data_IF_006079185077
#
_entry.id   IF_006079185077
#
_cell.length_a   1.000
_cell.length_b   1.000
_cell.length_c   1.000
_cell.angle_alpha   90.00
_cell.angle_beta   90.00
_cell.angle_gamma   90.00
#
_symmetry.space_group_name_H-M   'P 1'
#
loop_
_entity.id
_entity.type
_entity.pdbx_description
1 polymer ?
#
# COMPACT_ATOMS: atom_id res chain seq x y z
N UNK A 1 6.35 1.70 5.76
CA UNK A 1 5.75 0.56 6.54
C UNK A 1 5.97 0.11 7.63
N UNK A 2 7.04 -0.62 7.91
CA UNK A 2 7.83 -0.67 9.23
C UNK A 2 9.03 0.49 10.14
N UNK A 3 9.11 1.37 9.03
CA UNK A 3 9.94 2.54 9.89
C UNK A 3 8.98 3.45 10.46
N UNK A 4 7.56 3.51 9.64
CA UNK A 4 6.72 4.36 10.32
C UNK A 4 5.40 3.73 11.78
N UNK A 5 5.47 2.37 11.47
CA UNK A 5 5.04 1.77 13.26
C UNK A 5 5.78 0.99 13.86
N UNK A 6 6.92 0.61 13.54
CA UNK A 6 8.05 0.26 14.66
C UNK A 6 8.61 1.30 15.51
N UNK A 7 9.47 2.70 14.53
CA UNK A 7 10.25 3.15 14.81
C UNK A 7 8.80 4.44 15.38
N UNK A 8 8.30 4.70 14.68
CA UNK A 8 7.89 6.26 14.79
C UNK A 8 6.71 5.99 15.36
N UNK A 9 5.90 4.80 16.04
CA UNK A 9 4.53 4.40 16.56
C UNK A 9 3.63 5.15 15.73
N UNK A 10 3.05 5.40 14.55
CA UNK A 10 2.26 5.91 14.24
C UNK A 10 1.39 4.59 14.47
N UNK A 11 -0.05 5.15 14.26
CA UNK A 11 -1.37 4.65 14.22
C UNK A 11 -2.34 4.27 13.04
N UNK A 12 -1.26 5.59 12.32
CA UNK A 12 -1.90 5.01 11.06
C UNK A 12 -1.20 5.78 9.60
N UNK A 13 -1.01 4.67 8.18
CA UNK A 13 -0.60 5.28 7.53
C UNK A 13 -1.22 5.50 6.09
N UNK A 14 -1.47 6.31 5.67
CA UNK A 14 -2.17 6.48 4.75
C UNK A 14 -1.24 6.18 3.58
N UNK A 15 -2.38 6.15 2.16
CA UNK A 15 -2.09 6.37 0.74
C UNK A 15 -3.34 6.69 0.21
N UNK A 16 -2.98 7.81 -0.50
CA UNK A 16 -3.84 8.75 -0.98
C UNK A 16 -3.97 8.89 -2.96
N UNK A 17 -4.43 8.30 -3.76
CA UNK A 17 -4.30 8.81 -5.51
C UNK A 17 -5.43 9.18 -5.94
N UNK A 18 -5.68 9.40 -7.13
CA UNK A 18 -6.58 9.76 -8.31
C UNK A 18 -7.48 8.45 -8.40
N UNK A 19 -8.30 8.90 -8.13
CA UNK A 19 -9.58 7.30 -7.97
C UNK A 19 -9.23 7.07 -9.43
N UNK A 20 -8.83 7.12 -10.48
CA UNK A 20 -8.68 6.97 -11.85
C UNK A 20 -7.54 5.98 -12.03
N UNK A 21 -6.66 6.47 -11.20
CA UNK A 21 -5.43 5.95 -11.37
C UNK A 21 -5.31 4.29 -11.10
N UNK A 22 -6.06 3.58 -11.65
CA UNK A 22 -6.24 1.90 -11.47
C UNK A 22 -5.07 1.25 -11.06
N UNK A 23 -3.08 1.70 -11.75
CA UNK A 23 -2.37 1.14 -10.98
C UNK A 23 -1.70 1.36 -9.75
N UNK A 24 -1.99 2.79 -8.75
CA UNK A 24 -1.74 3.17 -7.67
C UNK A 24 -2.90 2.56 -6.86
N UNK A 25 -4.13 2.23 -7.13
CA UNK A 25 -4.92 1.98 -6.62
C UNK A 25 -4.97 0.15 -6.36
N UNK A 26 -4.23 -0.42 -7.26
CA UNK A 26 -3.80 -1.53 -7.33
C UNK A 26 -3.02 -2.05 -6.25
N UNK A 27 -2.02 -1.29 -6.63
CA UNK A 27 -0.47 -1.10 -5.60
C UNK A 27 -0.87 -0.60 -4.14
N UNK A 28 -1.34 0.13 -3.89
CA UNK A 28 -2.08 0.71 -2.71
C UNK A 28 -2.49 -0.93 -1.52
N UNK A 29 -3.78 -1.43 -2.69
CA UNK A 29 -4.38 -2.92 -2.39
C UNK A 29 -3.37 -4.23 -1.89
N UNK A 30 -2.46 -4.32 -2.85
CA UNK A 30 -1.58 -5.17 -2.70
C UNK A 30 -0.83 -5.23 -1.94
N UNK A 31 -0.51 -3.60 -1.32
CA UNK A 31 0.53 -3.62 -0.04
C UNK A 31 -0.15 -3.87 1.18
N UNK A 32 -1.50 -3.85 1.09
CA UNK A 32 -2.16 -4.45 2.80
C UNK A 32 -2.96 -3.17 3.18
N UNK A 33 -3.26 -2.01 2.37
CA UNK A 33 -4.05 -0.63 2.75
C UNK A 33 -5.21 -1.55 2.29
N UNK A 34 -6.35 -0.55 3.02
CA UNK A 34 -8.18 -0.89 2.85
C UNK A 34 -8.43 0.23 2.36
N UNK A 35 -9.26 -0.26 1.59
CA UNK A 35 -9.75 1.18 0.78
C UNK A 35 -11.32 1.71 1.96
N UNK A 36 -11.08 2.80 2.06
CA UNK A 36 -12.06 3.79 2.90
C UNK A 36 -12.51 4.67 2.56
N UNK A 37 -12.72 4.71 1.08
CA UNK A 37 -13.64 5.78 0.28
C UNK A 37 -12.95 6.77 -0.57
N UNK A 38 -13.82 7.60 -1.76
CA UNK A 38 -13.86 8.80 -2.39
C UNK A 38 -14.02 10.01 -1.98
N UNK A 39 -13.13 10.94 -2.00
CA UNK A 39 -13.48 12.15 -1.91
C UNK A 39 -13.71 12.99 -3.20
N UNK A 40 -14.81 13.45 -3.27
CA UNK A 40 -15.20 13.82 -5.11
C UNK A 40 -14.71 15.15 -4.90
N UNK A 41 -14.70 15.27 -6.37
CA UNK A 41 -14.00 16.85 -6.59
C UNK A 41 -12.97 17.08 -5.73
N UNK A 42 -12.48 16.50 -4.85
CA UNK A 42 -11.20 17.08 -3.91
C UNK A 42 -10.31 17.91 -4.62
N UNK A 43 -9.51 17.80 -5.62
CA UNK A 43 -8.60 18.96 -6.28
C UNK A 43 -9.20 18.87 -7.59
N UNK A 44 -8.21 20.19 -8.36
CA UNK A 44 -8.12 20.33 -9.33
C UNK A 44 -6.20 20.06 -9.66
N UNK A 45 -6.40 18.90 -10.87
CA UNK A 45 -4.61 19.09 -10.95
C UNK A 45 -4.59 18.41 -12.64
N UNK A 46 -3.92 19.20 -12.69
CA UNK A 46 -3.40 19.69 -14.72
C UNK A 46 -4.47 20.43 -15.15
N UNK A 47 -5.22 21.23 -14.42
CA UNK A 47 -6.46 21.74 -15.09
C UNK A 47 -7.86 20.65 -14.95
N UNK A 48 -7.70 19.44 -14.50
CA UNK A 48 -8.78 18.22 -14.41
C UNK A 48 -9.23 18.13 -13.23
N UNK A 49 -10.43 17.58 -12.87
CA UNK A 49 -10.74 17.47 -12.02
C UNK A 49 -10.44 16.00 -11.17
N UNK A 50 -10.26 15.98 -9.91
CA UNK A 50 -9.73 14.85 -9.50
C UNK A 50 -10.37 14.33 -8.11
N UNK A 51 -11.18 13.06 -8.24
CA UNK A 51 -11.55 12.36 -7.28
C UNK A 51 -10.28 11.59 -6.38
N UNK A 52 -10.19 11.86 -5.42
CA UNK A 52 -9.22 10.85 -4.22
C UNK A 52 -9.63 9.94 -3.57
N UNK A 53 -9.01 8.76 -3.73
CA UNK A 53 -9.20 7.50 -3.30
C UNK A 53 -8.50 7.70 -2.36
N UNK A 54 -8.81 6.94 -1.05
CA UNK A 54 -8.15 6.79 0.37
C UNK A 54 -8.08 5.40 0.75
N UNK A 55 -6.86 5.12 1.17
CA UNK A 55 -6.65 3.82 1.64
C UNK A 55 -5.86 3.99 3.03
N UNK A 56 -5.99 3.23 4.23
CA UNK A 56 -5.27 3.28 4.98
C UNK A 56 -5.17 1.90 5.48
N UNK A 57 -3.42 1.74 6.26
CA UNK A 57 -3.00 0.70 7.13
C UNK A 57 -2.80 1.33 8.54
N UNK A 58 -3.66 0.43 9.47
CA UNK A 58 -3.47 0.89 10.77
C UNK A 58 -2.38 -0.04 11.59
N UNK A 59 -2.10 0.12 12.76
CA UNK A 59 -1.08 -0.35 13.67
C UNK A 59 -1.78 -1.79 14.15
N UNK A 60 -2.46 -1.90 14.28
CA UNK A 60 -3.38 -3.64 14.58
C UNK A 60 -3.31 -4.29 12.97
N UNK A 61 -3.13 -3.67 12.09
CA UNK A 61 -3.11 -4.48 10.64
C UNK A 61 -1.46 -4.61 10.31
N UNK A 62 -0.93 -4.18 11.23
CA UNK A 62 0.72 -4.31 10.55
C UNK A 62 1.51 -5.68 10.94
N UNK A 63 1.51 -6.07 12.11
CA UNK A 63 2.01 -7.80 12.40
C UNK A 63 1.44 -8.64 11.70
N UNK A 64 0.36 -8.53 11.32
CA UNK A 64 -0.20 -9.70 10.34
C UNK A 64 0.34 -9.36 9.18
N UNK A 65 0.65 -8.51 8.19
CA UNK A 65 1.09 -7.95 6.76
C UNK A 65 2.88 -7.90 6.94
N UNK A 66 3.41 -8.12 8.23
CA UNK A 66 5.14 -7.62 8.13
C UNK A 66 5.35 -9.05 7.65
N UNK A 67 5.28 -10.17 8.35
CA UNK A 67 5.45 -11.21 8.18
C UNK A 67 5.91 -11.68 6.67
N UNK A 68 4.48 -11.37 5.75
CA UNK A 68 4.58 -11.10 4.61
C UNK A 68 5.23 -10.46 3.90
N UNK A 69 5.58 -9.28 3.52
CA UNK A 69 6.76 -8.43 3.49
C UNK A 69 7.81 -9.36 3.75
N UNK A 70 7.96 -9.17 4.77
CA UNK A 70 9.43 -10.30 4.88
C UNK A 70 10.11 -11.10 4.61
N UNK A 71 8.95 -11.92 4.23
CA UNK A 71 8.92 -13.73 3.41
C UNK A 71 9.33 -13.27 1.88
N UNK A 72 7.68 -12.26 1.27
CA UNK A 72 8.70 -11.40 -0.07
C UNK A 72 9.99 -10.84 -0.22
N UNK A 73 10.63 -9.96 0.98
CA UNK A 73 11.59 -9.18 0.59
C UNK A 73 12.92 -10.44 0.63
N UNK A 74 12.75 -11.50 1.08
CA UNK A 74 13.73 -12.24 1.89
C UNK A 74 14.51 -12.61 0.43
N UNK A 75 16.13 -12.53 0.70
CA UNK A 75 16.46 -13.08 -0.45
C UNK A 75 16.05 -14.11 -1.01
N UNK A 76 15.88 -15.20 -0.47
CA UNK A 76 14.87 -16.56 -0.75
C UNK A 76 14.03 -16.78 -1.50
N UNK A 77 13.43 -15.13 -2.15
CA UNK A 77 12.30 -15.24 -2.98
C UNK A 77 12.57 -14.68 -4.31
N UNK A 78 13.95 -14.49 -4.17
CA UNK A 78 14.46 -13.93 -5.45
C UNK A 78 15.49 -15.22 -6.33
N UNK A 79 15.26 -15.33 -7.44
CA UNK A 79 16.00 -16.39 -8.46
C UNK A 79 17.39 -15.39 -8.71
N UNK A 80 18.35 -16.39 -9.32
CA UNK A 80 19.83 -15.45 -10.01
C UNK A 80 19.45 -14.37 -11.15
N UNK A 81 18.23 -14.06 -11.67
CA UNK A 81 17.66 -12.84 -12.61
C UNK A 81 17.61 -11.82 -11.59
N UNK A 82 16.99 -11.89 -10.28
CA UNK A 82 16.50 -11.08 -10.10
C UNK A 82 14.55 -11.44 -9.75
N UNK A 83 14.27 -12.43 -10.21
CA UNK A 83 12.76 -12.27 -10.72
C UNK A 83 12.14 -12.85 -9.37
N UNK A 84 10.94 -12.52 -8.68
CA UNK A 84 10.26 -13.36 -7.56
C UNK A 84 9.91 -14.75 -7.68
N UNK A 85 10.00 -14.94 -6.65
CA UNK A 85 9.51 -16.82 -6.65
C UNK A 85 7.98 -17.05 -6.43
N UNK A 86 7.53 -16.12 -5.53
CA UNK A 86 6.01 -15.72 -4.95
C UNK A 86 5.97 -14.23 -4.60
N UNK A 87 5.04 -13.71 -5.17
CA UNK A 87 4.01 -12.87 -4.79
C UNK A 87 4.24 -12.59 -3.64
N UNK A 88 3.72 -10.98 -3.41
CA UNK A 88 3.56 -10.52 -2.58
C UNK A 88 2.35 -10.99 -2.25
N UNK A 89 1.74 -11.70 -1.05
CA UNK A 89 0.06 -12.09 -1.01
C UNK A 89 0.56 -11.55 0.87
N UNK A 90 -0.57 -10.56 0.92
CA UNK A 90 -1.41 -9.69 2.46
C UNK A 90 -3.06 -10.49 2.90
N UNK A 91 -3.17 -11.90 1.99
CA UNK A 91 -4.31 -12.24 2.36
C UNK A 91 -4.21 -13.14 3.93
#
# INVERSE_FOLDING_TARGET
>A
VRHCFDDLGVRRLEWKCDALNAPSRKAAERFGFTFEGIFRQHLIVKGRNRDTAWYAMLDKDWPRFRKAFETWLSPDNFNAKGEQKAKLQVS
#
